data_IF_281206919599
#
_entry.id   IF_281206919599
#
_cell.length_a   1.000
_cell.length_b   1.000
_cell.length_c   1.000
_cell.angle_alpha   90.00
_cell.angle_beta   90.00
_cell.angle_gamma   90.00
#
_symmetry.space_group_name_H-M   'P 1'
#
loop_
_entity.id
_entity.type
_entity.pdbx_description
1 polymer ?
#
# COMPACT_ATOMS: atom_id res chain seq x y z
N UNK A 1 -18.14 -26.10 4.01
CA UNK A 1 -17.88 -24.79 4.87
C UNK A 1 -18.03 -24.89 6.17
N UNK A 2 -17.17 -24.48 7.11
CA UNK A 2 -17.96 -24.62 8.55
C UNK A 2 -17.72 -23.09 9.22
N UNK A 3 -18.81 -22.93 9.67
CA UNK A 3 -19.14 -21.03 10.66
C UNK A 3 -19.50 -21.64 11.75
N UNK A 4 -18.39 -20.97 12.60
CA UNK A 4 -19.08 -20.99 14.52
C UNK A 4 -18.71 -19.33 14.87
N UNK A 5 -19.80 -18.93 15.70
CA UNK A 5 -19.67 -17.44 16.56
C UNK A 5 -19.30 -17.97 17.71
N UNK A 6 -17.71 -17.20 18.22
CA UNK A 6 -17.23 -17.68 19.35
C UNK A 6 -17.16 -16.64 20.20
N UNK A 7 -18.08 -16.42 21.49
CA UNK A 7 -17.72 -15.37 21.90
C UNK A 7 -16.31 -15.13 22.07
N UNK A 8 -16.41 -13.95 22.19
CA UNK A 8 -14.81 -13.34 23.11
C UNK A 8 -14.97 -13.22 24.32
N UNK A 9 -14.36 -13.60 25.12
CA UNK A 9 -14.08 -13.44 26.19
C UNK A 9 -13.06 -12.60 27.10
N UNK A 10 -12.34 -12.30 26.04
CA UNK A 10 -11.32 -10.60 26.45
C UNK A 10 -12.17 -9.82 26.73
N UNK A 11 -12.19 -9.23 27.84
CA UNK A 11 -12.84 -8.36 28.51
C UNK A 11 -12.35 -7.02 28.28
N UNK A 12 -11.14 -7.27 27.68
CA UNK A 12 -10.77 -5.16 27.88
C UNK A 12 -10.76 -4.78 25.85
N UNK A 13 -11.23 -5.85 25.64
CA UNK A 13 -11.97 -5.58 23.86
C UNK A 13 -13.46 -5.47 23.70
N UNK A 14 -14.38 -4.83 24.82
CA UNK A 14 -15.59 -4.80 24.88
C UNK A 14 -16.50 -4.33 23.39
N UNK A 15 -15.61 -4.26 22.38
CA UNK A 15 -16.30 -3.24 20.80
C UNK A 15 -15.87 -4.34 20.07
N UNK A 16 -15.43 -5.80 20.70
CA UNK A 16 -15.19 -7.28 19.61
C UNK A 16 -15.78 -8.00 20.75
N UNK A 17 -17.40 -8.30 20.57
CA UNK A 17 -17.91 -9.33 21.15
C UNK A 17 -18.08 -10.57 20.83
N UNK A 18 -17.76 -10.55 19.59
CA UNK A 18 -17.58 -11.95 19.12
C UNK A 18 -16.42 -12.39 17.92
N UNK A 19 -15.69 -13.29 17.61
CA UNK A 19 -15.46 -14.51 16.10
C UNK A 19 -16.19 -15.08 15.84
N UNK A 20 -16.02 -15.07 14.02
CA UNK A 20 -16.63 -15.68 13.66
C UNK A 20 -16.17 -16.75 12.99
N UNK A 21 -14.87 -18.05 13.34
CA UNK A 21 -14.34 -19.00 13.27
C UNK A 21 -15.18 -19.20 11.92
N UNK A 22 -14.31 -19.25 10.62
CA UNK A 22 -14.51 -19.90 9.35
C UNK A 22 -13.69 -20.96 8.75
N UNK A 23 -13.88 -22.14 8.60
CA UNK A 23 -13.16 -23.47 7.61
C UNK A 23 -13.72 -23.58 6.52
N UNK A 24 -13.07 -23.27 5.71
CA UNK A 24 -13.40 -23.60 4.13
C UNK A 24 -12.49 -25.19 4.02
N UNK A 25 -13.03 -26.27 4.30
CA UNK A 25 -12.45 -27.67 3.75
C UNK A 25 -11.80 -27.84 2.55
N UNK A 26 -11.22 -26.79 1.40
CA UNK A 26 -10.76 -27.15 0.67
C UNK A 26 -9.42 -27.70 0.52
N UNK A 27 -8.89 -28.42 -0.19
CA UNK A 27 -7.70 -28.51 -0.55
C UNK A 27 -6.38 -27.89 -0.73
N UNK A 28 -6.92 -26.25 -0.68
CA UNK A 28 -5.76 -25.59 -0.82
C UNK A 28 -4.67 -25.08 0.33
N UNK A 29 -3.53 -25.37 -0.05
CA UNK A 29 -2.46 -24.81 1.19
C UNK A 29 -2.50 -23.51 2.05
N UNK A 30 -3.41 -22.47 1.38
CA UNK A 30 -3.75 -21.10 1.89
C UNK A 30 -5.12 -21.17 3.10
N UNK A 31 -5.74 -22.28 2.90
CA UNK A 31 -7.06 -22.45 3.56
C UNK A 31 -7.29 -24.23 4.36
N UNK A 32 -5.71 -24.47 5.00
CA UNK A 32 -5.56 -25.16 6.18
C UNK A 32 -5.73 -24.81 7.40
N UNK A 33 -5.80 -23.40 7.70
CA UNK A 33 -5.94 -23.04 8.80
C UNK A 33 -7.66 -22.08 9.21
N UNK A 34 -8.24 -22.34 10.16
CA UNK A 34 -9.11 -21.60 10.25
C UNK A 34 -8.89 -20.20 10.18
N UNK A 35 -9.90 -19.11 9.36
CA UNK A 35 -10.29 -17.85 10.11
C UNK A 35 -10.86 -17.28 11.23
N UNK A 36 -10.37 -16.00 11.67
CA UNK A 36 -11.40 -15.39 12.78
C UNK A 36 -11.66 -14.07 12.44
N UNK A 37 -12.80 -13.65 12.11
CA UNK A 37 -12.94 -12.73 11.33
C UNK A 37 -13.55 -11.72 13.16
N UNK A 38 -13.30 -10.74 13.12
CA UNK A 38 -13.62 -9.93 14.63
C UNK A 38 -15.45 -9.22 13.92
N UNK A 39 -16.10 -9.33 14.93
CA UNK A 39 -17.33 -9.11 14.64
C UNK A 39 -17.68 -7.80 15.79
N UNK A 40 -17.98 -6.55 15.26
CA UNK A 40 -17.64 -5.46 16.33
C UNK A 40 -19.48 -5.10 16.56
N UNK A 41 -19.44 -4.86 18.14
CA UNK A 41 -20.89 -4.25 18.13
C UNK A 41 -20.58 -2.79 18.36
N UNK A 42 -21.52 -2.32 17.48
CA UNK A 42 -21.77 -0.09 17.36
C UNK A 42 -23.15 -0.29 17.63
N UNK A 43 -23.14 0.86 19.04
CA UNK A 43 -24.23 1.65 19.12
C UNK A 43 -24.97 2.77 18.48
N UNK A 44 -25.33 3.32 17.50
CA UNK A 44 -25.23 4.25 17.04
C UNK A 44 -26.33 5.01 17.32
N UNK A 45 -26.58 6.14 17.95
CA UNK A 45 -27.85 6.93 18.34
C UNK A 45 -28.94 5.69 19.30
N UNK A 46 -29.81 5.50 18.98
CA UNK A 46 -31.39 4.69 18.63
C UNK A 46 -31.17 2.92 18.19
N UNK A 47 -29.63 2.71 17.71
CA UNK A 47 -29.88 1.77 16.95
C UNK A 47 -28.37 0.96 17.33
N UNK A 48 -28.62 -0.46 18.18
CA UNK A 48 -27.53 -1.02 18.14
C UNK A 48 -27.77 -1.93 16.92
N UNK A 49 -25.98 -1.93 15.93
CA UNK A 49 -25.85 -3.42 15.09
C UNK A 49 -24.47 -3.82 15.35
N UNK A 50 -24.79 -5.60 15.71
CA UNK A 50 -23.43 -5.96 14.69
C UNK A 50 -23.29 -5.90 13.22
N UNK A 51 -21.89 -5.60 13.33
CA UNK A 51 -20.78 -4.73 11.93
C UNK A 51 -19.64 -6.14 11.61
N UNK A 52 -19.49 -6.37 10.62
CA UNK A 52 -18.32 -7.25 9.73
C UNK A 52 -18.08 -7.01 9.09
N UNK A 53 -16.23 -6.76 8.85
CA UNK A 53 -16.35 -6.34 7.13
C UNK A 53 -14.86 -7.22 6.47
N UNK A 54 -15.54 -7.89 5.44
CA UNK A 54 -15.06 -9.27 4.50
C UNK A 54 -14.71 -8.50 3.41
N UNK A 55 -12.84 -8.81 3.50
CA UNK A 55 -12.32 -8.03 2.31
C UNK A 55 -13.17 -6.84 1.60
N UNK A 56 -13.46 -5.91 2.52
CA UNK A 56 -14.03 -4.62 2.55
C UNK A 56 -15.40 -4.71 2.44
N UNK A 57 -15.85 -5.67 2.10
CA UNK A 57 -17.76 -5.60 1.62
C UNK A 57 -17.91 -5.59 3.59
N UNK A 58 -18.89 -4.63 3.46
CA UNK A 58 -19.34 -4.23 5.13
C UNK A 58 -20.45 -4.97 5.17
N UNK A 59 -20.88 -5.81 6.27
CA UNK A 59 -22.34 -6.50 6.60
C UNK A 59 -22.64 -5.68 8.21
N UNK A 60 -23.96 -5.63 8.04
CA UNK A 60 -24.44 -5.61 9.23
C UNK A 60 -25.81 -5.92 9.90
N UNK A 61 -26.21 -6.63 10.79
CA UNK A 61 -27.22 -7.19 11.68
C UNK A 61 -27.47 -7.02 12.78
N UNK A 62 -28.67 -6.83 13.05
CA UNK A 62 -29.14 -6.80 14.31
C UNK A 62 -28.51 -7.67 15.81
N UNK A 63 -28.40 -8.67 15.31
CA UNK A 63 -27.95 -9.73 16.27
C UNK A 63 -26.57 -10.52 15.66
N UNK A 64 -25.54 -10.85 16.54
CA UNK A 64 -24.37 -11.58 15.80
C UNK A 64 -24.91 -12.64 14.98
N UNK A 65 -25.97 -13.76 15.02
CA UNK A 65 -26.71 -14.79 14.49
C UNK A 65 -27.07 -14.81 13.32
N UNK A 66 -27.42 -13.40 12.84
CA UNK A 66 -28.43 -13.03 11.73
C UNK A 66 -26.65 -12.65 10.74
N UNK A 67 -25.52 -12.40 11.63
CA UNK A 67 -24.13 -12.51 10.31
C UNK A 67 -24.19 -13.79 9.46
N UNK A 68 -24.22 -14.59 10.50
CA UNK A 68 -23.37 -16.27 9.52
C UNK A 68 -24.43 -16.10 8.66
N UNK A 69 -25.57 -16.10 8.21
CA UNK A 69 -26.11 -17.18 7.23
C UNK A 69 -26.18 -15.83 5.99
N UNK A 70 -24.94 -14.49 6.34
CA UNK A 70 -25.06 -13.43 5.56
C UNK A 70 -23.60 -13.65 4.81
N UNK A 71 -22.60 -14.02 5.82
CA UNK A 71 -21.18 -14.10 5.36
C UNK A 71 -21.07 -15.46 4.68
N UNK A 72 -21.90 -16.55 4.91
CA UNK A 72 -21.97 -17.63 4.29
C UNK A 72 -22.22 -17.65 3.04
N UNK A 73 -22.90 -16.50 2.41
CA UNK A 73 -23.16 -16.18 0.96
C UNK A 73 -22.16 -15.34 0.29
N UNK A 74 -21.17 -15.01 1.21
CA UNK A 74 -19.73 -14.11 0.66
C UNK A 74 -18.60 -14.88 0.35
N UNK A 75 -18.28 -15.29 1.32
CA UNK A 75 -17.58 -16.37 1.39
C UNK A 75 -16.90 -17.29 -0.09
N UNK A 76 -18.13 -18.15 -0.42
CA UNK A 76 -17.74 -18.79 -1.90
C UNK A 76 -17.23 -17.88 -3.00
N UNK A 77 -18.15 -16.77 -3.23
CA UNK A 77 -17.60 -15.69 -4.66
C UNK A 77 -16.57 -15.29 -3.96
N UNK A 78 -15.57 -15.34 -3.20
CA UNK A 78 -14.69 -14.74 -3.36
C UNK A 78 -13.63 -15.96 -3.21
N UNK A 79 -13.56 -17.04 -2.89
CA UNK A 79 -12.77 -18.03 -3.55
C UNK A 79 -12.96 -18.27 -5.01
N UNK A 80 -11.44 -18.07 -5.83
CA UNK A 80 -11.32 -19.10 -6.38
C UNK A 80 -9.88 -19.22 -7.25
N UNK A 81 -9.76 -21.05 -7.82
CA UNK A 81 -8.98 -21.46 -7.41
C UNK A 81 -8.44 -22.03 -6.29
N UNK A 82 -9.49 -22.18 -5.06
CA UNK A 82 -9.61 -22.41 -3.78
C UNK A 82 -8.56 -21.26 -2.93
N UNK A 83 -8.22 -20.23 -3.48
CA UNK A 83 -7.52 -19.14 -3.02
C UNK A 83 -8.39 -17.97 -2.51
N UNK A 84 -8.29 -17.73 -1.64
CA UNK A 84 -8.90 -15.82 -1.06
C UNK A 84 -8.31 -15.12 -1.43
N UNK A 85 -8.76 -13.67 -1.27
CA UNK A 85 -8.15 -12.33 -2.55
C UNK A 85 -6.98 -12.03 -1.27
N UNK A 86 -5.73 -11.95 -2.17
CA UNK A 86 -4.39 -11.43 -1.38
C UNK A 86 -4.85 -9.39 -1.04
N UNK A 87 -5.12 -9.04 -2.19
CA UNK A 87 -5.91 -7.46 -2.47
C UNK A 87 -6.94 -7.39 -2.97
N UNK A 88 -7.54 -6.81 -2.76
CA UNK A 88 -8.78 -5.83 -3.24
C UNK A 88 -8.10 -4.38 -3.85
N UNK A 89 -9.07 -4.24 -5.23
CA UNK A 89 -8.88 -2.70 -5.39
C UNK A 89 -10.31 -2.34 -5.14
N UNK A 90 -10.35 -0.91 -5.04
CA UNK A 90 -11.73 -0.34 -4.36
C UNK A 90 -12.05 0.53 -5.32
N UNK A 91 -12.67 0.85 -6.32
CA UNK A 91 -13.38 2.25 -6.49
C UNK A 91 -14.25 3.17 -5.87
N UNK A 92 -13.94 4.34 -5.31
CA UNK A 92 -13.86 5.12 -4.02
C UNK A 92 -15.66 5.38 -4.19
N UNK A 93 -15.87 6.14 -5.33
CA UNK A 93 -16.71 6.65 -5.49
C UNK A 93 -18.55 5.52 -5.46
N UNK A 94 -18.09 4.60 -6.56
CA UNK A 94 -18.90 3.55 -6.93
C UNK A 94 -19.22 2.76 -5.47
N UNK A 95 -18.04 2.44 -4.62
CA UNK A 95 -17.79 1.72 -3.63
C UNK A 95 -17.24 0.16 -4.16
N UNK A 96 -17.20 0.12 -4.93
CA UNK A 96 -17.19 -1.74 -5.90
C UNK A 96 -15.82 -2.40 -5.37
N UNK A 97 -16.09 -3.40 -5.50
CA UNK A 97 -15.00 -4.19 -4.57
C UNK A 97 -14.00 -4.96 -5.81
N UNK A 98 -13.08 -5.00 -5.90
CA UNK A 98 -12.74 -5.80 -7.54
C UNK A 98 -11.75 -7.01 -6.47
N UNK A 99 -11.62 -8.14 -5.77
CA UNK A 99 -10.71 -8.64 -5.78
C UNK A 99 -9.61 -9.21 -6.39
N UNK A 100 -8.59 -9.53 -6.15
CA UNK A 100 -7.46 -9.74 -6.25
C UNK A 100 -6.80 -10.61 -5.66
N UNK A 101 -6.29 -11.90 -6.92
CA UNK A 101 -5.57 -12.58 -6.39
C UNK A 101 -4.47 -13.20 -6.75
N UNK A 102 -3.35 -13.84 -6.50
CA UNK A 102 -2.00 -14.24 -6.61
C UNK A 102 -1.60 -15.99 -7.00
N UNK A 103 -1.14 -16.02 -7.83
CA UNK A 103 -1.16 -17.47 -8.27
C UNK A 103 0.15 -17.47 -9.01
N UNK A 104 1.29 -18.19 -7.99
CA UNK A 104 2.90 -18.36 -8.56
C UNK A 104 3.25 -17.06 -8.27
N UNK A 105 3.44 -16.23 -9.54
CA UNK A 105 4.20 -14.91 -9.90
C UNK A 105 3.35 -13.77 -10.62
N UNK A 106 2.06 -14.06 -10.67
CA UNK A 106 1.10 -13.28 -11.38
C UNK A 106 0.11 -13.27 -10.30
N UNK A 107 -0.24 -11.92 -10.55
CA UNK A 107 -1.29 -11.60 -9.98
C UNK A 107 -2.82 -11.33 -10.78
N UNK A 108 -4.39 -11.71 -10.35
CA UNK A 108 -5.06 -11.75 -11.28
C UNK A 108 -6.63 -10.98 -10.88
N UNK A 109 -7.46 -10.13 -11.22
CA UNK A 109 -8.22 -9.84 -11.14
C UNK A 109 -9.33 -10.06 -12.13
N UNK A 110 -10.55 -10.02 -12.03
CA UNK A 110 -11.54 -10.26 -12.63
C UNK A 110 -13.05 -9.98 -11.98
N UNK A 111 -13.74 -9.82 -12.96
CA UNK A 111 -15.21 -9.21 -13.49
C UNK A 111 -16.05 -10.38 -13.52
N UNK A 112 -17.10 -10.60 -12.68
CA UNK A 112 -17.81 -11.41 -12.61
C UNK A 112 -18.99 -11.36 -14.17
N UNK A 113 -18.50 -12.54 -14.69
CA UNK A 113 -19.21 -12.74 -16.34
C UNK A 113 -18.04 -11.93 -17.08
N UNK A 114 -17.35 -11.35 -16.73
CA UNK A 114 -16.10 -10.43 -17.50
C UNK A 114 -14.72 -10.97 -17.72
N UNK A 115 -13.73 -10.26 -18.18
CA UNK A 115 -12.58 -10.51 -18.93
C UNK A 115 -11.72 -11.14 -17.84
N UNK A 116 -10.77 -12.26 -17.52
CA UNK A 116 -9.89 -11.98 -16.64
C UNK A 116 -8.53 -11.11 -16.89
N UNK A 117 -8.05 -10.64 -15.90
CA UNK A 117 -7.26 -9.32 -16.37
C UNK A 117 -5.84 -10.26 -15.31
N UNK A 118 -4.80 -10.26 -16.17
CA UNK A 118 -3.67 -11.16 -15.31
C UNK A 118 -2.57 -10.55 -15.84
N UNK A 119 -1.24 -10.54 -14.81
CA UNK A 119 0.31 -9.67 -15.18
C UNK A 119 1.04 -10.35 -13.98
N UNK A 120 2.71 -9.96 -13.71
CA UNK A 120 3.21 -10.18 -12.96
C UNK A 120 3.10 -9.03 -12.04
N UNK A 121 2.59 -7.83 -12.18
CA UNK A 121 2.50 -6.62 -11.38
C UNK A 121 1.40 -5.94 -11.20
N UNK A 122 1.01 -5.97 -10.40
CA UNK A 122 -0.44 -5.51 -9.43
C UNK A 122 -0.64 -3.91 -10.38
N UNK A 123 -0.13 -2.93 -10.99
CA UNK A 123 0.60 -2.15 -11.24
C UNK A 123 -0.52 -2.53 -12.83
N UNK A 124 -0.06 -2.89 -13.88
CA UNK A 124 -0.16 -3.29 -14.83
C UNK A 124 -1.59 -4.28 -14.44
N UNK A 125 -2.02 -4.91 -13.76
CA UNK A 125 -3.79 -5.67 -13.76
C UNK A 125 -4.84 -4.14 -13.10
N UNK A 126 -4.49 -3.52 -12.42
CA UNK A 126 -4.95 -2.00 -12.26
C UNK A 126 -5.42 -1.30 -12.83
N UNK A 127 -4.39 -1.14 -14.14
CA UNK A 127 -4.27 -0.78 -15.31
C UNK A 127 -5.58 -0.86 -15.97
N UNK A 128 -4.96 -2.67 -16.54
CA UNK A 128 -6.02 -3.21 -17.64
C UNK A 128 -7.78 -2.98 -16.90
N UNK A 129 -7.71 -3.45 -15.71
CA UNK A 129 -8.84 -3.81 -14.82
C UNK A 129 -9.67 -1.92 -14.95
N UNK A 130 -8.92 -0.57 -14.78
CA UNK A 130 -9.33 0.74 -15.24
C UNK A 130 -9.52 0.96 -16.39
N UNK A 131 -8.98 0.56 -17.30
CA UNK A 131 -8.95 0.76 -18.81
C UNK A 131 -10.86 0.19 -19.17
N UNK A 132 -10.62 -1.00 -18.74
CA UNK A 132 -12.05 -1.66 -19.18
C UNK A 132 -12.92 -1.69 -18.33
N UNK A 133 -12.99 -0.70 -16.99
CA UNK A 133 -14.11 -0.08 -16.21
C UNK A 133 -14.75 1.00 -16.71
N UNK A 134 -13.28 1.79 -17.57
CA UNK A 134 -13.56 3.31 -17.80
C UNK A 134 -14.34 3.00 -19.66
N UNK A 135 -14.43 1.81 -20.05
CA UNK A 135 -14.92 1.50 -21.48
C UNK A 135 -16.20 0.68 -21.50
N UNK A 136 -16.74 0.26 -19.91
CA UNK A 136 -17.68 -0.30 -19.94
C UNK A 136 -18.92 1.20 -18.58
N UNK A 137 -17.70 1.99 -18.95
CA UNK A 137 -18.74 3.08 -17.63
C UNK A 137 -19.27 2.20 -16.66
N UNK A 138 -18.07 2.01 -15.56
CA UNK A 138 -18.26 1.50 -14.52
C UNK A 138 -17.73 2.68 -13.24
N UNK A 139 -16.65 3.30 -13.90
CA UNK A 139 -16.71 4.56 -13.76
C UNK A 139 -15.78 5.49 -14.43
N UNK A 140 -15.55 6.55 -13.85
CA UNK A 140 -15.88 7.48 -15.07
C UNK A 140 -14.25 8.06 -15.04
N UNK A 141 -13.93 8.78 -16.49
CA UNK A 141 -12.67 9.18 -17.03
C UNK A 141 -12.72 10.20 -15.93
N UNK A 142 -11.23 10.96 -16.00
CA UNK A 142 -11.43 12.50 -15.61
C UNK A 142 -12.04 13.45 -16.37
N UNK A 143 -12.03 14.40 -15.31
CA UNK A 143 -11.64 14.99 -14.17
C UNK A 143 -11.91 14.40 -12.66
N UNK A 144 -13.10 13.45 -12.77
CA UNK A 144 -13.55 12.73 -11.94
C UNK A 144 -12.98 11.85 -11.08
N UNK A 145 -12.30 10.86 -11.59
CA UNK A 145 -10.24 10.63 -11.25
C UNK A 145 -10.75 9.19 -10.19
N UNK A 146 -11.80 8.47 -10.42
CA UNK A 146 -12.24 7.74 -9.93
C UNK A 146 -11.12 6.71 -10.22
N UNK A 147 -9.95 6.76 -9.20
CA UNK A 147 -8.85 5.85 -9.35
C UNK A 147 -9.18 4.36 -8.46
N UNK A 148 -9.00 3.28 -9.09
CA UNK A 148 -9.20 2.25 -8.04
C UNK A 148 -7.72 2.21 -7.18
N UNK A 149 -8.36 2.40 -5.97
CA UNK A 149 -7.15 2.03 -4.72
C UNK A 149 -7.17 0.74 -4.42
N UNK A 150 -5.84 0.47 -4.14
CA UNK A 150 -5.45 -1.20 -3.64
C UNK A 150 -5.32 -1.20 -2.20
N UNK A 151 -5.49 -2.53 -1.69
CA UNK A 151 -5.99 -2.69 -0.05
C UNK A 151 -4.96 -4.29 -0.10
N UNK A 152 -4.48 -4.37 0.98
CA UNK A 152 -4.32 -5.83 1.27
C UNK A 152 -5.32 -6.58 1.85
N UNK A 153 -5.04 -8.19 2.33
CA UNK A 153 -6.50 -8.65 2.78
C UNK A 153 -5.53 -9.44 3.55
N UNK A 154 -5.88 -9.36 4.96
CA UNK A 154 -5.54 -10.37 6.22
C UNK A 154 -6.26 -11.40 5.66
N UNK A 155 -4.81 -12.65 5.89
CA UNK A 155 -5.21 -13.95 5.97
C UNK A 155 -5.83 -14.49 7.07
N UNK A 156 -5.81 -14.04 8.07
CA UNK A 156 -6.48 -14.61 9.48
C UNK A 156 -7.58 -13.94 9.93
N UNK A 157 -7.94 -12.90 9.48
CA UNK A 157 -8.68 -11.59 9.73
C UNK A 157 -10.07 -11.72 8.48
N UNK A 158 -9.30 -11.35 7.12
CA UNK A 158 -10.16 -10.88 6.14
C UNK A 158 -10.40 -9.71 5.68
N UNK A 159 -9.92 -8.67 7.15
CA UNK A 159 -10.44 -7.29 6.87
C UNK A 159 -8.99 -6.99 6.02
N UNK A 160 -9.00 -5.68 5.78
CA UNK A 160 -8.34 -4.59 4.65
C UNK A 160 -7.20 -4.25 5.47
N UNK A 161 -6.16 -4.52 4.77
CA UNK A 161 -4.86 -3.54 5.08
C UNK A 161 -4.88 -2.99 4.51
N UNK A 162 -4.10 -1.56 5.00
CA UNK A 162 -3.96 -0.25 4.07
C UNK A 162 -2.79 -0.49 4.17
N UNK A 163 -1.66 -0.16 2.77
CA UNK A 163 -0.36 0.15 3.03
C UNK A 163 -0.07 1.00 3.52
N UNK A 164 1.53 0.78 3.98
CA UNK A 164 2.13 1.69 5.04
C UNK A 164 3.29 2.47 4.23
N UNK A 165 3.43 2.32 2.78
CA UNK A 165 4.09 2.64 1.90
C UNK A 165 3.71 2.24 0.53
N UNK A 166 4.05 2.69 -0.78
CA UNK A 166 4.27 2.60 -1.94
C UNK A 166 5.56 2.44 -2.33
N UNK A 167 6.19 1.37 -2.87
CA UNK A 167 7.54 1.66 -3.69
C UNK A 167 6.99 1.99 -5.14
N UNK A 168 7.96 3.42 -5.73
CA UNK A 168 7.08 3.39 -7.22
C UNK A 168 8.65 4.05 -8.07
N UNK A 169 8.40 3.18 -9.21
CA UNK A 169 9.53 3.48 -10.31
C UNK A 169 9.57 5.05 -10.69
N UNK A 170 10.86 5.78 -10.52
CA UNK A 170 10.67 6.60 -11.63
C UNK A 170 10.01 6.89 -12.95
N UNK A 171 9.60 7.18 -13.62
CA UNK A 171 8.96 7.59 -14.57
C UNK A 171 9.96 8.87 -15.08
N UNK A 172 11.25 8.12 -16.47
CA UNK A 172 11.84 8.77 -16.91
C UNK A 172 11.27 9.54 -18.37
N UNK A 173 10.62 8.59 -18.66
CA UNK A 173 9.31 9.19 -20.00
C UNK A 173 8.36 9.20 -19.40
N UNK A 174 7.37 10.15 -20.49
CA UNK A 174 5.54 10.31 -20.39
C UNK A 174 5.21 8.16 -20.88
N UNK A 175 5.66 7.65 -21.25
CA UNK A 175 5.20 6.17 -21.96
C UNK A 175 5.82 5.30 -21.03
N UNK A 176 6.85 5.60 -20.23
CA UNK A 176 7.64 4.70 -19.20
C UNK A 176 6.27 4.25 -18.32
N UNK A 177 6.41 2.77 -18.29
CA UNK A 177 5.21 2.11 -17.51
C UNK A 177 5.13 2.09 -16.19
N UNK A 178 4.15 2.71 -15.37
CA UNK A 178 4.69 2.78 -14.27
C UNK A 178 4.33 1.76 -13.14
N UNK A 179 5.40 1.06 -12.95
CA UNK A 179 5.90 0.37 -12.03
C UNK A 179 5.19 1.06 -10.15
N UNK A 180 4.62 0.52 -9.74
CA UNK A 180 4.12 0.64 -8.21
C UNK A 180 4.25 -0.84 -6.90
N UNK A 181 4.45 -1.14 -6.34
CA UNK A 181 3.93 -1.87 -5.03
C UNK A 181 3.40 -1.33 -4.21
N UNK A 182 2.19 -1.57 -3.46
CA UNK A 182 1.74 -1.24 -2.16
C UNK A 182 2.96 -2.46 -0.93
N UNK A 183 3.52 -1.73 0.48
CA UNK A 183 4.17 -2.44 1.19
C UNK A 183 3.02 -2.46 2.22
N UNK A 184 3.11 -3.51 3.04
CA UNK A 184 2.11 -3.39 4.24
C UNK A 184 3.05 -4.12 5.40
N UNK A 185 2.38 -4.32 6.56
CA UNK A 185 2.90 -4.98 7.96
C UNK A 185 2.08 -6.06 7.75
N UNK A 186 3.37 -7.03 8.14
CA UNK A 186 3.11 -8.39 8.46
C UNK A 186 2.34 -8.82 9.41
N UNK A 187 1.89 -9.77 9.11
CA UNK A 187 0.03 -10.22 10.30
C UNK A 187 0.53 -10.00 11.67
N UNK A 188 2.02 -10.51 12.18
CA UNK A 188 2.33 -10.23 13.47
C UNK A 188 3.20 -9.41 13.76
N UNK A 189 3.15 -8.26 13.14
CA UNK A 189 4.04 -6.30 13.43
C UNK A 189 4.95 -6.68 13.23
N UNK A 190 6.10 -8.27 13.20
CA UNK A 190 7.31 -8.20 13.42
C UNK A 190 8.18 -8.07 11.66
N UNK A 191 7.43 -6.86 10.98
CA UNK A 191 7.99 -7.17 9.98
C UNK A 191 7.29 -6.52 8.61
N UNK A 192 7.65 -6.36 7.67
CA UNK A 192 6.79 -5.45 6.20
C UNK A 192 7.14 -6.77 5.32
N UNK A 193 6.17 -6.66 4.49
CA UNK A 193 5.95 -7.38 2.93
C UNK A 193 5.53 -6.37 1.81
N UNK A 194 6.18 -7.06 0.65
CA UNK A 194 5.49 -6.60 -0.70
C UNK A 194 5.86 -7.47 -1.50
N UNK A 195 4.34 -7.64 -2.50
CA UNK A 195 5.00 -8.58 -3.80
C UNK A 195 5.39 -7.90 -4.78
N UNK A 196 6.64 -8.04 -5.27
CA UNK A 196 6.70 -7.37 -6.12
C UNK A 196 8.33 -7.91 -6.73
N UNK A 197 8.70 -7.57 -7.89
CA UNK A 197 9.76 -8.48 -8.66
C UNK A 197 9.18 -10.08 -8.96
N UNK A 198 8.04 -10.21 -9.07
CA UNK A 198 7.57 -11.53 -9.54
C UNK A 198 7.25 -12.70 -8.28
N UNK A 199 7.61 -11.77 -7.21
CA UNK A 199 7.63 -12.81 -5.96
C UNK A 199 7.10 -12.04 -4.55
N UNK A 200 6.77 -12.70 -3.28
CA UNK A 200 6.64 -12.04 -1.67
C UNK A 200 8.12 -11.76 -1.53
N UNK A 201 8.04 -10.63 -0.96
CA UNK A 201 9.58 -10.18 -0.44
C UNK A 201 9.07 -9.31 1.02
N UNK A 202 10.18 -10.19 2.13
CA UNK A 202 9.70 -9.97 3.57
C UNK A 202 10.56 -9.05 4.49
N UNK A 203 10.93 -8.04 5.12
CA UNK A 203 11.94 -7.52 5.88
C UNK A 203 11.35 -7.47 7.16
N UNK A 204 12.59 -8.13 8.04
CA UNK A 204 12.14 -8.19 9.58
C UNK A 204 11.87 -6.60 9.98
N UNK A 205 11.01 -6.30 10.79
CA UNK A 205 11.00 -5.04 11.70
C UNK A 205 12.28 -4.71 12.25
N UNK A 206 13.16 -3.41 12.01
CA UNK A 206 14.15 -2.83 12.20
C UNK A 206 14.03 -1.43 12.55
N UNK A 207 13.48 -0.63 13.80
CA UNK A 207 12.54 0.16 13.95
C UNK A 207 12.65 1.54 13.00
N UNK A 208 12.00 1.31 11.57
CA UNK A 208 11.68 1.81 10.70
C UNK A 208 13.18 1.61 9.44
N UNK A 209 14.47 1.30 9.60
CA UNK A 209 15.35 0.69 8.49
C UNK A 209 15.08 0.10 7.90
N UNK A 210 14.08 -0.59 8.10
CA UNK A 210 13.35 -1.55 7.11
C UNK A 210 12.67 -1.10 6.44
N UNK A 211 12.41 -0.13 6.39
CA UNK A 211 12.29 1.08 4.61
C UNK A 211 13.17 0.87 4.19
N UNK A 212 14.14 1.41 4.22
CA UNK A 212 15.74 1.13 2.97
C UNK A 212 15.76 0.06 2.67
N UNK A 213 15.92 -1.08 3.49
CA UNK A 213 16.24 -2.71 3.06
C UNK A 213 15.12 -2.96 2.22
N UNK A 214 14.23 -3.14 2.21
CA UNK A 214 12.88 -3.13 1.72
C UNK A 214 13.18 -2.90 -0.24
N UNK A 215 13.58 -1.58 -0.08
CA UNK A 215 13.53 -0.80 -1.25
C UNK A 215 14.58 -1.26 -1.91
N UNK A 216 15.42 -1.94 -1.04
CA UNK A 216 16.40 -2.12 -2.28
C UNK A 216 16.72 -3.81 -2.31
N UNK A 217 16.09 -4.11 -1.74
CA UNK A 217 15.85 -5.90 -1.76
C UNK A 217 14.91 -5.72 -3.43
N UNK A 218 14.13 -4.97 -3.40
CA UNK A 218 13.07 -5.24 -4.31
C UNK A 218 13.54 -3.94 -5.74
N UNK A 219 14.53 -3.45 -5.29
CA UNK A 219 15.22 -2.57 -6.23
C UNK A 219 16.34 -3.29 -6.75
N UNK A 220 17.38 -4.23 -6.34
CA UNK A 220 17.99 -5.42 -6.96
C UNK A 220 17.44 -6.70 -7.59
N UNK A 221 15.94 -6.39 -7.26
CA UNK A 221 15.21 -7.61 -7.83
C UNK A 221 14.49 -7.19 -9.09
N UNK A 222 13.95 -6.07 -9.08
CA UNK A 222 13.80 -5.54 -10.45
C UNK A 222 15.04 -4.95 -10.99
N UNK A 223 15.97 -5.03 -10.93
CA UNK A 223 17.31 -4.77 -11.83
C UNK A 223 17.75 -5.91 -12.26
N UNK A 224 17.69 -7.28 -11.70
CA UNK A 224 17.61 -8.73 -12.59
C UNK A 224 16.39 -9.03 -13.55
N UNK A 225 15.58 -8.12 -13.41
CA UNK A 225 14.89 -8.86 -14.33
C UNK A 225 14.65 -7.45 -15.51
N UNK A 226 15.52 -6.78 -15.26
CA UNK A 226 15.63 -5.94 -16.18
C UNK A 226 14.54 -5.19 -16.47
N UNK A 227 13.70 -4.55 -15.70
CA UNK A 227 12.30 -3.86 -15.30
C UNK A 227 13.18 -2.45 -14.50
N UNK A 228 14.00 -2.12 -13.89
CA UNK A 228 14.64 -1.13 -13.51
C UNK A 228 16.41 -0.95 -13.84
N UNK A 229 16.95 -0.02 -14.05
CA UNK A 229 18.03 0.71 -14.58
C UNK A 229 19.18 0.60 -13.14
N UNK A 230 18.53 1.47 -12.89
CA UNK A 230 19.24 2.04 -11.23
C UNK A 230 18.30 1.82 -10.47
N UNK A 231 18.74 1.58 -9.07
CA UNK A 231 18.76 0.84 -8.00
C UNK A 231 17.59 2.38 -7.13
N UNK A 232 18.18 3.29 -7.40
CA UNK A 232 17.94 4.40 -7.15
C UNK A 232 16.83 5.55 -8.17
N UNK A 233 16.47 4.60 -9.20
CA UNK A 233 14.92 5.04 -9.78
C UNK A 233 14.00 4.18 -9.13
N UNK A 234 14.11 3.94 -8.21
CA UNK A 234 12.43 2.90 -6.92
C UNK A 234 12.82 3.73 -5.58
N UNK A 235 11.63 4.32 -5.74
CA UNK A 235 11.46 5.53 -4.30
C UNK A 235 10.16 5.25 -3.32
N UNK A 236 10.88 5.82 -2.11
CA UNK A 236 9.41 5.48 -1.44
C UNK A 236 8.51 6.42 -1.64
N UNK A 237 7.70 6.26 -1.60
CA UNK A 237 5.89 7.59 -1.83
C UNK A 237 5.00 6.99 -0.81
N UNK A 238 4.52 7.86 0.08
CA UNK A 238 2.88 7.84 0.80
C UNK A 238 3.56 7.14 1.99
N UNK A 239 4.59 7.14 2.18
CA UNK A 239 5.05 6.67 3.59
C UNK A 239 3.79 7.69 4.95
N UNK A 240 4.26 6.87 5.75
CA UNK A 240 2.94 7.16 7.07
C UNK A 240 3.90 7.67 7.95
N UNK A 241 3.40 8.82 8.99
CA UNK A 241 4.34 9.47 10.06
C UNK A 241 5.20 8.55 10.61
N UNK A 242 4.56 7.58 11.00
CA UNK A 242 4.61 7.00 12.40
C UNK A 242 5.90 6.48 12.23
N UNK A 243 6.02 5.55 10.64
CA UNK A 243 7.34 4.63 10.08
C UNK A 243 8.21 5.03 9.28
N UNK A 244 7.82 6.92 9.24
CA UNK A 244 9.09 7.89 8.72
C UNK A 244 9.82 8.49 10.47
N UNK A 245 8.70 8.89 11.09
CA UNK A 245 9.89 8.80 12.70
C UNK A 245 10.79 8.05 13.14
N UNK A 246 10.24 6.90 13.38
CA UNK A 246 11.13 5.59 13.58
C UNK A 246 12.44 5.54 12.38
N UNK A 247 12.30 5.54 10.67
CA UNK A 247 13.17 5.50 9.87
C UNK A 247 14.29 6.68 10.16
N UNK A 248 13.38 7.66 10.39
CA UNK A 248 14.02 9.38 10.79
C UNK A 248 15.17 9.00 11.53
N UNK A 249 15.14 8.03 12.67
CA UNK A 249 16.12 7.76 13.88
C UNK A 249 17.56 7.02 13.18
N UNK A 250 17.42 6.49 11.94
CA UNK A 250 18.90 6.23 11.34
C UNK A 250 19.30 6.87 10.25
N UNK A 251 18.87 8.24 10.14
CA UNK A 251 19.19 9.15 9.05
C UNK A 251 20.56 10.28 9.93
N UNK A 252 21.28 10.73 8.99
CA UNK A 252 21.85 12.04 9.66
C UNK A 252 21.17 13.42 8.53
N UNK A 253 20.71 14.41 9.12
CA UNK A 253 20.71 15.64 8.36
C UNK A 253 21.20 16.01 7.96
N UNK A 254 21.35 16.49 6.02
CA UNK A 254 22.84 17.60 5.76
C UNK A 254 22.55 18.76 6.47
N UNK A 255 23.39 19.67 6.10
CA UNK A 255 23.24 21.24 5.73
C UNK A 255 22.55 21.50 4.51
N UNK A 256 22.61 20.64 3.59
CA UNK A 256 22.27 21.11 2.28
C UNK A 256 19.99 20.89 2.28
N UNK A 257 19.81 21.72 1.49
CA UNK A 257 18.87 21.53 0.95
C UNK A 257 18.13 21.95 -0.06
N UNK A 258 17.01 21.03 -1.03
CA UNK A 258 16.53 21.84 -1.79
C UNK A 258 14.85 22.71 -1.37
N UNK A 259 15.22 23.72 -2.05
CA UNK A 259 14.36 24.81 -2.27
C UNK A 259 13.51 25.03 -3.82
N UNK A 260 12.40 25.27 -3.90
CA UNK A 260 11.56 26.01 -4.67
C UNK A 260 10.64 27.19 -3.81
N UNK A 261 9.92 27.88 -4.98
CA UNK A 261 9.18 28.74 -4.29
C UNK A 261 7.79 28.33 -3.91
N UNK A 262 7.91 26.91 -3.76
CA UNK A 262 6.33 26.57 -3.25
C UNK A 262 6.85 25.05 -2.62
N UNK A 263 8.09 24.38 -2.44
CA UNK A 263 8.47 23.60 -1.08
C UNK A 263 10.16 24.07 -0.86
N UNK A 264 10.29 23.58 0.26
CA UNK A 264 11.36 23.05 0.81
C UNK A 264 11.51 21.43 1.54
N UNK A 265 12.62 20.58 0.80
CA UNK A 265 13.21 19.31 1.28
C UNK A 265 14.23 19.13 1.44
N UNK A 266 14.17 18.78 3.22
CA UNK A 266 15.27 18.25 3.98
C UNK A 266 16.18 17.81 2.93
N UNK A 267 17.66 17.04 3.06
CA UNK A 267 18.59 16.17 2.65
C UNK A 267 18.55 15.50 3.84
N UNK A 268 19.21 13.95 4.01
CA UNK A 268 19.38 12.84 4.87
C UNK A 268 20.87 12.14 4.19
N UNK A 269 21.38 11.97 4.77
CA UNK A 269 22.06 10.50 4.71
C UNK A 269 21.54 9.20 5.34
N UNK A 270 21.84 8.03 4.39
CA UNK A 270 21.61 6.95 4.89
C UNK A 270 23.37 5.96 4.20
N UNK A 271 24.16 5.65 5.28
CA UNK A 271 25.39 5.22 4.72
C UNK A 271 25.85 5.85 3.28
N UNK A 272 25.75 5.33 2.48
CA UNK A 272 26.39 5.88 0.66
C UNK A 272 25.20 6.77 0.04
N UNK A 273 23.61 6.49 0.79
CA UNK A 273 23.02 7.18 -0.13
C UNK A 273 22.32 8.39 0.40
N UNK A 274 22.45 9.18 -0.64
CA UNK A 274 21.78 10.49 -0.29
C UNK A 274 20.31 10.38 -0.20
N UNK A 275 19.33 11.13 0.47
CA UNK A 275 17.88 11.37 0.50
C UNK A 275 17.44 12.18 0.56
N UNK A 276 16.10 13.01 -0.40
CA UNK A 276 15.46 13.76 -0.03
C UNK A 276 13.97 13.87 0.52
N UNK A 277 13.73 14.45 1.17
CA UNK A 277 12.23 14.25 1.67
C UNK A 277 11.42 15.15 1.57
N UNK A 278 10.24 14.56 1.11
CA UNK A 278 8.85 15.68 0.93
C UNK A 278 8.04 15.38 1.87
N UNK A 279 7.78 16.40 2.16
CA UNK A 279 6.37 16.51 3.08
C UNK A 279 4.95 16.60 2.55
N UNK A 280 3.98 16.34 2.27
CA UNK A 280 3.03 15.96 1.20
C UNK A 280 1.69 16.39 2.53
N UNK A 281 1.49 17.77 2.38
CA UNK A 281 0.49 17.86 3.79
C UNK A 281 -0.47 17.81 3.37
N UNK A 282 -1.19 17.82 2.35
CA UNK A 282 -2.66 17.13 2.19
C UNK A 282 -3.31 16.05 2.42
N UNK A 283 -1.88 15.58 2.43
CA UNK A 283 -2.07 13.35 2.46
C UNK A 283 -1.32 12.73 3.96
N UNK A 284 -0.95 13.59 4.46
CA UNK A 284 -0.04 13.55 5.28
C UNK A 284 1.14 12.60 5.24
N UNK A 285 1.29 12.21 4.40
CA UNK A 285 2.92 12.02 4.42
C UNK A 285 3.90 11.86 3.76
N UNK A 286 4.98 11.15 3.76
CA UNK A 286 6.15 11.22 3.48
C UNK A 286 6.58 10.42 2.39
N UNK A 287 7.30 11.50 1.37
CA UNK A 287 8.25 10.75 -0.01
C UNK A 287 9.52 10.83 0.01
N UNK A 288 10.21 9.87 -0.26
CA UNK A 288 11.73 9.47 -0.07
C UNK A 288 12.13 9.42 -1.43
N UNK A 289 13.03 10.33 -1.78
CA UNK A 289 13.45 10.23 -3.27
C UNK A 289 15.34 9.33 -3.14
N UNK A 290 15.67 9.37 -3.72
CA UNK A 290 17.72 8.55 -3.70
C UNK A 290 18.09 8.96 -4.65
N UNK A 291 19.64 8.92 -3.93
CA UNK A 291 20.42 9.95 -5.46
C UNK A 291 22.23 9.33 -4.68
N UNK A 292 22.81 9.20 -5.98
CA UNK A 292 24.08 8.59 -5.56
C UNK A 292 25.26 10.33 -4.87
N UNK A 293 24.58 11.37 -5.49
CA UNK A 293 25.23 12.31 -5.27
C UNK A 293 24.16 13.65 -4.74
N UNK A 294 24.49 14.73 -5.14
CA UNK A 294 23.64 15.85 -4.68
C UNK A 294 22.96 16.21 -6.13
N UNK A 295 23.54 16.23 -7.10
CA UNK A 295 23.25 16.43 -8.46
C UNK A 295 22.20 15.40 -9.25
N UNK A 296 22.53 14.08 -9.16
CA UNK A 296 21.95 13.40 -9.09
C UNK A 296 20.80 13.15 -8.25
N UNK A 297 19.88 13.47 -7.01
CA UNK A 297 19.18 13.61 -6.45
C UNK A 297 18.27 14.46 -6.81
N UNK A 298 19.03 15.67 -6.65
CA UNK A 298 18.51 17.12 -7.28
C UNK A 298 17.57 16.68 -8.52
N UNK A 299 18.19 16.43 -9.52
CA UNK A 299 17.69 15.93 -11.19
C UNK A 299 16.68 14.54 -10.61
N UNK A 300 16.96 14.31 -10.22
CA UNK A 300 15.58 13.13 -9.83
C UNK A 300 14.41 13.40 -9.22
N UNK A 301 14.68 13.86 -8.10
CA UNK A 301 13.64 14.82 -7.54
C UNK A 301 12.67 16.20 -8.04
N UNK A 302 13.58 16.87 -8.70
CA UNK A 302 13.22 17.76 -10.08
C UNK A 302 12.12 17.06 -10.88
N UNK A 303 12.81 15.99 -11.67
CA UNK A 303 11.71 15.30 -12.55
C UNK A 303 10.21 14.84 -12.06
N UNK A 304 10.03 14.31 -11.09
CA UNK A 304 8.69 13.64 -10.80
C UNK A 304 8.13 15.17 -10.03
N UNK A 305 8.81 16.05 -9.67
CA UNK A 305 8.13 17.32 -8.88
C UNK A 305 7.49 18.17 -10.22
N UNK A 306 8.25 17.91 -11.33
CA UNK A 306 8.22 18.79 -12.86
C UNK A 306 6.49 17.90 -13.54
N UNK A 307 6.96 16.68 -13.32
CA UNK A 307 5.93 15.81 -13.89
C UNK A 307 4.63 16.22 -12.82
N UNK A 308 4.35 16.15 -11.65
CA UNK A 308 3.47 16.40 -11.01
C UNK A 308 2.59 17.71 -11.12
N UNK A 309 3.67 18.62 -11.64
CA UNK A 309 3.37 20.29 -11.98
C UNK A 309 3.37 20.93 -10.72
N UNK A 310 4.32 20.18 -9.44
CA UNK A 310 4.68 20.87 -8.55
C UNK A 310 5.55 22.41 -8.72
N UNK A 311 6.66 21.87 -9.78
CA UNK A 311 7.43 23.15 -10.37
C UNK A 311 7.50 23.37 -11.66
N UNK A 312 7.84 24.36 -12.42
CA UNK A 312 7.86 24.68 -13.73
C UNK A 312 8.77 24.18 -15.01
N UNK A 313 10.08 23.86 -14.14
CA UNK A 313 10.84 23.42 -14.96
C UNK A 313 12.10 22.94 -14.02
N UNK A 314 12.87 21.71 -14.17
CA UNK A 314 13.89 21.16 -13.38
C UNK A 314 14.94 22.05 -12.87
N UNK A 315 15.35 23.59 -13.17
CA UNK A 315 16.03 24.76 -12.85
C UNK A 315 15.64 25.17 -11.49
N UNK A 316 14.49 25.33 -11.42
CA UNK A 316 13.72 25.69 -10.20
C UNK A 316 13.44 25.04 -9.23
N UNK A 317 13.82 24.07 -9.17
CA UNK A 317 14.53 23.30 -7.80
C UNK A 317 15.91 23.02 -7.59
N UNK A 318 16.58 24.27 -6.36
CA UNK A 318 18.01 24.67 -6.48
C UNK A 318 18.59 24.13 -5.34
N UNK A 319 19.78 23.56 -4.82
CA UNK A 319 20.43 22.98 -4.02
C UNK A 319 20.62 24.25 -3.17
N UNK A 320 20.37 24.85 -1.81
CA UNK A 320 20.81 25.79 -0.91
C UNK A 320 21.84 25.27 0.35
N UNK A 321 22.93 25.10 0.27
CA UNK A 321 23.85 25.05 1.52
C UNK A 321 23.15 25.63 2.73
N UNK A 322 23.02 25.28 4.08
CA UNK A 322 22.93 26.33 5.29
C UNK A 322 23.67 27.10 4.93
N UNK A 323 23.98 28.39 5.79
CA UNK A 323 24.89 29.08 5.81
C UNK A 323 25.19 28.91 6.84
N UNK A 324 26.49 28.57 7.19
CA UNK A 324 26.84 28.15 8.84
C UNK A 324 27.56 29.60 9.58
N UNK A 325 26.30 30.38 10.46
CA UNK A 325 26.78 31.27 10.87
C UNK A 325 28.17 31.33 11.95
N UNK A 326 28.82 32.02 11.99
CA UNK A 326 30.07 31.98 12.44
C UNK A 326 29.43 31.86 14.24
N UNK A 327 29.54 30.91 14.86
CA UNK A 327 29.65 31.09 16.38
C UNK A 327 30.45 32.49 16.94
N UNK A 328 29.63 33.75 17.15
CA UNK A 328 30.89 34.41 17.91
C UNK A 328 31.63 33.57 18.62
N UNK A 329 33.29 33.75 18.85
CA UNK A 329 34.06 33.19 19.88
C UNK A 329 34.06 34.30 21.21
N UNK A 330 34.07 33.61 22.51
CA UNK A 330 33.86 34.60 23.31
C UNK A 330 34.76 35.99 23.45
#
# INVERSE_FOLDING_TARGET
MQLALIENSDSDNPLIPFYLRIEVAALSPDLQKPFFIPIYYQHIRDRSAYKVEICGIPLEARTATDLVPRIEKIIPPLLRGARLPSYVFIARHSRRIYPVYTFGCEVVASISGGPLFRHVELAKVREYLTDYLYQTGEIWPPPTNDRLHVRGVDRLTLGLIRPVFYLKKRAQFATDNEFWAPVFPEVDGRGLYTYAASAKRTIPNNQGDEVLQLRSMVAQALITDHRLSQGYDLRTDRLMPDLWLQLRTHLVECSARFISPRLELKLYHADHTLIAMEYRRDEDRYSLYFGSDIEDLRLRTATDLLRRGVISHLEALICQEAKVEPVPMP
#
